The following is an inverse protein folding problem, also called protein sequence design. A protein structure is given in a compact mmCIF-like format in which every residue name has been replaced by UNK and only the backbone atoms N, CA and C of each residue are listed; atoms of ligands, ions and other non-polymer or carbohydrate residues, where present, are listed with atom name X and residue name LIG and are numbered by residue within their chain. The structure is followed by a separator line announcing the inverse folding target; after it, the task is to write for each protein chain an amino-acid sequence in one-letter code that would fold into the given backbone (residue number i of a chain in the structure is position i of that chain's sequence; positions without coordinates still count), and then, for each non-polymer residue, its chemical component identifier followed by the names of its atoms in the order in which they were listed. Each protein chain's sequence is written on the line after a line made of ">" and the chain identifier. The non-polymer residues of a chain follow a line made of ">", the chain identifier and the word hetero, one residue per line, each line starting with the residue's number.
data_IF_795851362555
#
_entry.id   IF_795851362555
#
_cell.length_a   1.000
_cell.length_b   1.000
_cell.length_c   1.000
_cell.angle_alpha   90.00
_cell.angle_beta   90.00
_cell.angle_gamma   90.00
#
_symmetry.space_group_name_H-M   'P 1'
#
loop_
_entity.id
_entity.type
_entity.pdbx_description
1 polymer ?
#
# COMPACT_ATOMS: atom_id res chain seq x y z
N UNK A 1 19.62 -13.87 8.78
CA UNK A 1 19.58 -12.51 8.90
C UNK A 1 18.06 -11.94 8.50
N UNK A 2 16.74 -11.28 8.79
CA UNK A 2 15.86 -10.82 8.09
C UNK A 2 16.09 -9.60 7.92
N UNK A 3 15.55 -9.23 6.64
CA UNK A 3 15.98 -7.75 5.84
C UNK A 3 15.00 -7.06 6.04
N UNK A 4 14.22 -6.21 6.62
CA UNK A 4 13.37 -5.75 6.59
C UNK A 4 13.47 -3.81 5.96
N UNK A 5 12.68 -3.57 4.91
CA UNK A 5 13.02 -2.13 4.34
C UNK A 5 11.61 -1.56 4.25
N UNK A 6 11.93 -0.49 5.57
CA UNK A 6 10.65 1.09 5.52
C UNK A 6 10.79 2.08 4.62
N UNK A 7 10.09 2.27 3.78
CA UNK A 7 9.91 3.67 2.98
C UNK A 7 8.80 4.19 3.22
N UNK A 8 8.76 5.52 3.62
CA UNK A 8 8.57 6.61 4.17
C UNK A 8 8.17 6.39 6.01
N UNK A 9 6.67 7.00 6.02
CA UNK A 9 6.18 6.78 7.86
C UNK A 9 7.10 7.72 8.54
N UNK A 10 6.56 8.42 9.21
CA UNK A 10 6.81 9.20 10.35
C UNK A 10 7.42 8.03 11.59
N UNK A 11 6.72 7.02 11.82
CA UNK A 11 7.18 5.81 12.74
C UNK A 11 8.53 5.26 12.41
N UNK A 12 9.38 5.20 13.06
CA UNK A 12 11.02 3.99 13.17
C UNK A 12 9.95 2.38 13.67
N UNK A 13 9.86 1.77 12.53
CA UNK A 13 9.35 0.40 12.78
C UNK A 13 11.14 0.03 13.54
N UNK A 14 10.77 -0.66 14.66
CA UNK A 14 11.94 -1.68 15.07
C UNK A 14 12.78 -2.59 14.10
N UNK A 15 13.93 -2.51 14.08
CA UNK A 15 14.60 -3.47 13.17
C UNK A 15 13.81 -3.68 11.36
N UNK A 16 14.15 -2.77 11.17
CA UNK A 16 13.83 -2.69 9.60
C UNK A 16 15.08 -1.64 9.45
N UNK A 17 15.61 -1.79 8.52
CA UNK A 17 16.08 -0.53 7.46
C UNK A 17 15.26 0.37 6.51
N UNK A 18 15.50 1.82 6.91
CA UNK A 18 14.85 3.09 6.52
C UNK A 18 15.78 3.46 5.17
N UNK A 19 14.38 3.32 4.12
CA UNK A 19 15.03 3.68 2.28
C UNK A 19 14.14 4.71 2.58
N UNK A 20 15.51 6.11 2.18
CA UNK A 20 14.40 7.30 1.22
C UNK A 20 15.53 7.83 0.23
N UNK A 21 14.50 8.64 -0.70
CA UNK A 21 15.60 9.43 -1.38
C UNK A 21 16.62 10.26 -1.40
N UNK A 22 16.74 10.61 0.10
CA UNK A 22 17.82 11.82 0.59
C UNK A 22 18.06 11.46 2.13
N UNK A 23 19.13 11.97 1.97
CA UNK A 23 20.03 11.61 3.52
C UNK A 23 19.08 12.51 4.55
N UNK A 24 18.54 11.93 5.32
CA UNK A 24 18.01 12.67 6.53
C UNK A 24 17.99 11.92 7.85
N UNK A 25 17.64 12.38 8.70
CA UNK A 25 18.15 11.78 10.42
C UNK A 25 17.24 10.68 10.10
N UNK A 26 18.10 9.11 10.59
CA UNK A 26 17.66 8.30 10.80
C UNK A 26 17.38 7.39 9.49
N UNK A 27 17.76 7.65 8.14
CA UNK A 27 17.67 6.97 6.94
C UNK A 27 19.33 5.87 6.96
N UNK A 28 18.89 4.76 6.74
CA UNK A 28 20.45 3.69 6.88
C UNK A 28 20.87 3.50 5.30
N UNK A 29 20.02 3.65 4.20
CA UNK A 29 20.05 3.76 3.07
C UNK A 29 19.50 4.69 2.30
N UNK A 30 20.12 5.05 1.23
CA UNK A 30 19.86 6.53 0.24
C UNK A 30 19.41 6.37 -1.31
N UNK A 31 18.26 5.87 -1.57
CA UNK A 31 18.39 5.30 -3.11
C UNK A 31 16.87 6.03 -2.80
N UNK A 32 16.34 6.43 -4.40
CA UNK A 32 15.35 6.87 -5.11
C UNK A 32 14.19 5.70 -4.63
N UNK A 33 12.94 5.81 -4.84
CA UNK A 33 11.94 4.69 -4.81
C UNK A 33 11.61 4.82 -6.58
N UNK A 34 12.44 3.82 -7.27
CA UNK A 34 12.66 3.83 -8.92
C UNK A 34 12.86 2.11 -8.52
N UNK A 35 12.36 1.46 -10.46
CA UNK A 35 12.85 0.43 -10.70
C UNK A 35 14.41 -0.08 -10.46
N UNK A 36 15.22 0.83 -10.14
CA UNK A 36 16.56 0.55 -9.37
C UNK A 36 17.05 0.38 -8.13
N UNK A 37 16.32 -0.10 -7.18
CA UNK A 37 16.32 -0.37 -5.80
C UNK A 37 17.95 -0.99 -5.68
N UNK A 38 18.80 -0.51 -4.25
CA UNK A 38 20.21 -0.82 -4.36
C UNK A 38 20.30 -2.89 -3.54
N UNK A 39 19.39 -3.11 -3.56
CA UNK A 39 19.21 -4.85 -3.44
C UNK A 39 19.47 -5.80 -3.78
N UNK A 40 19.65 -6.83 -3.86
CA UNK A 40 20.09 -8.11 -4.93
C UNK A 40 18.26 -8.69 -4.86
N UNK A 41 18.76 -9.45 -5.97
CA UNK A 41 17.36 -10.47 -6.16
C UNK A 41 17.07 -11.58 -5.22
N UNK A 42 15.68 -11.64 -4.82
CA UNK A 42 15.28 -12.35 -3.32
C UNK A 42 16.36 -12.37 -2.15
N UNK A 43 16.47 -11.13 -1.94
CA UNK A 43 17.14 -10.94 -0.32
C UNK A 43 16.40 -10.44 0.34
N UNK A 44 15.23 -9.62 0.17
CA UNK A 44 14.01 -8.83 1.24
C UNK A 44 13.24 -9.78 2.01
N UNK A 45 13.04 -9.81 3.02
CA UNK A 45 12.07 -10.41 4.10
C UNK A 45 10.74 -9.51 3.95
N UNK A 46 10.59 -8.49 4.66
CA UNK A 46 9.22 -7.87 4.23
C UNK A 46 9.74 -6.37 4.32
N UNK A 47 8.79 -5.94 3.15
CA UNK A 47 8.75 -4.16 2.75
C UNK A 47 7.77 -3.31 3.27
N UNK A 48 7.62 -2.04 4.04
CA UNK A 48 6.25 -1.13 4.42
C UNK A 48 6.76 0.06 3.60
N UNK A 49 5.86 -0.02 3.44
CA UNK A 49 5.22 1.63 2.31
C UNK A 49 4.18 1.94 2.87
N UNK A 50 4.82 3.43 3.27
CA UNK A 50 3.82 4.38 4.20
C UNK A 50 3.73 6.01 3.81
N UNK A 51 2.61 5.81 2.33
CA UNK A 51 2.71 6.64 1.05
C UNK A 51 3.76 6.86 0.25
N UNK A 52 4.28 5.73 0.65
CA UNK A 52 5.28 6.36 -0.27
C UNK A 52 4.98 6.01 -2.16
N UNK A 53 4.07 5.05 -2.22
CA UNK A 53 3.61 4.61 -3.34
C UNK A 53 3.04 6.27 -4.36
N UNK A 54 2.53 7.18 -3.39
CA UNK A 54 2.01 8.00 -3.93
C UNK A 54 2.63 9.00 -5.01
N UNK A 55 4.20 9.04 -4.34
CA UNK A 55 4.71 10.22 -5.39
C UNK A 55 5.34 9.03 -6.13
N UNK A 56 5.33 7.85 -6.76
CA UNK A 56 6.03 7.13 -7.84
C UNK A 56 5.45 7.44 -8.92
N UNK A 57 6.57 7.68 -10.09
CA UNK A 57 5.87 7.95 -11.40
C UNK A 57 5.83 6.93 -11.97
N UNK A 58 6.30 5.84 -11.98
CA UNK A 58 6.05 4.40 -12.87
C UNK A 58 5.89 3.49 -11.69
N UNK A 59 4.52 3.21 -11.59
CA UNK A 59 3.98 1.93 -10.13
C UNK A 59 4.08 0.86 -10.80
N UNK A 60 4.00 0.42 -12.27
CA UNK A 60 4.50 -0.84 -12.78
C UNK A 60 5.96 -1.32 -12.27
N UNK A 61 6.65 -0.36 -12.89
CA UNK A 61 8.10 -0.99 -12.88
C UNK A 61 8.85 -0.97 -11.21
N UNK A 62 8.18 -0.23 -10.12
CA UNK A 62 8.49 0.03 -9.00
C UNK A 62 7.84 -1.71 -8.10
N UNK A 63 6.30 -1.75 -8.71
CA UNK A 63 5.83 -3.21 -8.53
C UNK A 63 6.63 -4.25 -9.01
N UNK A 64 7.36 -4.65 -10.10
CA UNK A 64 8.54 -5.14 -10.53
C UNK A 64 9.54 -5.65 -10.10
N UNK A 65 10.27 -4.13 -9.18
CA UNK A 65 11.18 -3.97 -8.81
C UNK A 65 11.02 -4.36 -7.26
N UNK A 66 10.46 -4.35 -6.37
CA UNK A 66 9.87 -5.07 -5.18
C UNK A 66 9.75 -6.38 -5.56
N UNK A 67 8.76 -6.52 -6.37
CA UNK A 67 9.12 -8.30 -6.83
C UNK A 67 10.43 -9.00 -6.63
N UNK A 68 11.07 -8.16 -8.03
CA UNK A 68 12.18 -9.00 -8.03
C UNK A 68 13.12 -9.06 -6.63
N UNK A 69 13.44 -7.95 -5.61
CA UNK A 69 14.17 -8.16 -4.49
C UNK A 69 14.17 -8.73 -3.15
N UNK A 70 12.24 -9.01 -3.29
CA UNK A 70 11.40 -10.03 -2.05
C UNK A 70 12.12 -11.55 -2.47
N UNK A 71 11.80 -11.93 -1.18
CA UNK A 71 12.18 -13.39 -1.39
C UNK A 71 10.67 -14.46 -1.82
N UNK A 72 10.39 -15.30 -1.89
CA UNK A 72 9.29 -16.04 -2.15
C UNK A 72 8.58 -15.89 -0.60
N UNK A 73 7.54 -15.24 -0.87
CA UNK A 73 6.68 -15.22 0.64
C UNK A 73 7.11 -13.90 1.02
N UNK A 74 7.35 -13.10 0.30
CA UNK A 74 7.99 -11.55 1.19
C UNK A 74 6.77 -10.82 1.34
N UNK A 75 6.24 -10.68 2.75
CA UNK A 75 5.02 -9.90 2.87
C UNK A 75 5.29 -8.46 2.51
N UNK A 76 4.34 -7.62 2.01
CA UNK A 76 4.44 -6.09 1.62
C UNK A 76 3.60 -5.50 2.23
N UNK A 77 3.56 -4.70 3.08
CA UNK A 77 2.71 -3.64 3.36
C UNK A 77 2.24 -2.60 3.13
N UNK A 78 1.13 -2.08 2.57
CA UNK A 78 1.15 -0.75 1.77
C UNK A 78 -0.13 -0.39 2.32
N UNK A 79 0.33 1.24 2.84
CA UNK A 79 -0.72 2.41 3.16
C UNK A 79 -0.97 3.49 1.91
N UNK A 80 -1.75 3.57 1.32
CA UNK A 80 -2.12 5.01 0.52
C UNK A 80 -3.35 5.75 0.71
N UNK A 81 -3.32 7.06 0.03
CA UNK A 81 -4.53 7.83 0.04
C UNK A 81 -5.61 7.28 -0.67
N UNK A 82 -6.82 6.90 -0.75
CA UNK A 82 -7.79 6.05 -1.64
C UNK A 82 -8.40 7.46 -2.22
N UNK A 83 -8.69 6.70 -3.82
CA UNK A 83 -9.41 7.70 -4.53
C UNK A 83 -9.95 8.40 -4.71
N UNK A 84 -11.10 7.93 -3.65
CA UNK A 84 -12.56 8.45 -3.50
C UNK A 84 -12.52 9.74 -2.26
N UNK A 85 -10.93 9.91 -1.63
CA UNK A 85 -10.92 11.23 -0.80
C UNK A 85 -10.19 12.02 -1.69
N UNK A 86 -11.34 13.02 -2.09
CA UNK A 86 -10.65 14.43 -2.91
C UNK A 86 -9.28 15.22 -2.18
N UNK A 87 -9.83 15.14 -0.50
CA UNK A 87 -9.04 16.01 0.62
C UNK A 87 -7.33 15.43 0.22
N UNK A 88 -7.60 14.13 0.56
CA UNK A 88 -5.91 12.60 0.41
C UNK A 88 -5.48 13.13 -0.86
N UNK A 89 -6.51 13.11 -1.69
CA UNK A 89 -5.42 13.36 -3.26
C UNK A 89 -5.04 14.67 -3.46
N UNK A 90 -5.93 16.21 -2.95
CA UNK A 90 -5.28 17.11 -3.35
C UNK A 90 -4.59 17.76 -2.44
N UNK A 91 -4.12 17.24 -1.00
CA UNK A 91 -3.06 17.81 0.13
C UNK A 91 -2.13 17.67 -0.57
N UNK A 92 -1.33 17.02 -0.93
CA UNK A 92 0.07 16.70 -1.78
C UNK A 92 0.23 16.85 -3.57
N UNK A 93 0.57 18.09 -3.72
CA UNK A 93 0.19 17.87 -5.52
C UNK A 93 1.14 17.04 -6.00
N UNK A 94 2.45 16.69 -5.11
CA UNK A 94 3.23 15.46 -5.65
C UNK A 94 2.55 13.80 -5.87
N UNK A 95 1.40 14.03 -5.52
CA UNK A 95 0.57 12.34 -5.80
C UNK A 95 0.51 12.85 -6.86
N UNK A 96 0.88 11.35 -7.70
CA UNK A 96 1.01 11.27 -9.24
C UNK A 96 -0.23 10.54 -9.53
N UNK A 97 -0.87 9.60 -8.86
CA UNK A 97 -2.32 9.18 -9.25
C UNK A 97 -2.85 9.02 -8.08
N UNK A 98 -4.41 8.71 -8.25
CA UNK A 98 -5.47 8.04 -7.68
C UNK A 98 -5.18 6.55 -7.76
N UNK A 99 -5.27 5.80 -6.30
CA UNK A 99 -5.09 4.70 -5.77
C UNK A 99 -6.26 3.66 -5.18
N UNK A 100 -6.67 2.67 -5.30
CA UNK A 100 -7.93 1.91 -5.21
C UNK A 100 -7.57 0.36 -4.41
N UNK A 101 -7.93 -0.44 -3.67
CA UNK A 101 -8.13 -1.62 -3.64
C UNK A 101 -8.10 -2.82 -4.43
N UNK A 102 -8.61 -2.10 -5.73
CA UNK A 102 -8.42 -2.63 -7.18
C UNK A 102 -7.36 -2.90 -7.97
N UNK A 103 -6.72 -1.63 -7.50
CA UNK A 103 -4.86 -1.49 -8.04
C UNK A 103 -4.53 -2.66 -7.80
N UNK A 104 -4.16 -3.35 -6.33
CA UNK A 104 -3.37 -4.31 -6.48
C UNK A 104 -3.73 -5.59 -7.00
N UNK A 105 -5.05 -5.45 -7.39
CA UNK A 105 -5.64 -7.00 -8.11
C UNK A 105 -5.63 -7.33 -9.04
N UNK A 106 -4.76 -6.37 -9.65
CA UNK A 106 -4.16 -6.12 -11.37
C UNK A 106 -2.50 -7.21 -10.93
N UNK A 107 -2.11 -7.24 -10.05
CA UNK A 107 -0.71 -8.48 -9.73
C UNK A 107 -1.23 -9.61 -9.15
N UNK A 108 -2.44 -9.94 -8.73
CA UNK A 108 -3.28 -11.03 -8.46
C UNK A 108 -3.15 -11.77 -9.12
N UNK A 109 -2.36 -13.08 -9.27
CA UNK A 109 -2.73 -14.10 -10.56
C UNK A 109 -4.34 -14.68 -10.36
N UNK A 110 -5.07 -14.14 -9.52
CA UNK A 110 -6.71 -14.81 -9.32
C UNK A 110 -7.60 -13.80 -9.68
N UNK A 111 -7.28 -12.59 -10.42
CA UNK A 111 -7.93 -11.34 -10.94
C UNK A 111 -7.40 -10.98 -12.55
N UNK A 112 -6.18 -11.41 -12.81
CA UNK A 112 -5.44 -10.80 -13.79
C UNK A 112 -5.87 -11.66 -15.15
N UNK A 113 -6.51 -10.03 -15.98
CA UNK A 113 -6.65 -10.24 -16.99
C UNK A 113 -5.25 -11.12 -18.16
N UNK A 114 -5.56 -12.03 -18.84
CA UNK A 114 -4.67 -12.62 -19.67
C UNK A 114 -3.56 -11.43 -20.47
N UNK A 115 -3.74 -10.19 -20.45
CA UNK A 115 -3.35 -9.12 -21.56
C UNK A 115 -2.33 -8.49 -20.40
N UNK A 116 -2.24 -9.04 -19.01
CA UNK A 116 -1.62 -8.18 -18.05
C UNK A 116 -0.39 -8.80 -17.62
N UNK A 117 -0.19 -8.87 -18.65
CA UNK A 117 1.99 -10.02 -18.37
C UNK A 117 2.39 -9.23 -17.86
N UNK A 118 2.89 -8.84 -16.70
CA UNK A 118 3.51 -8.17 -16.15
C UNK A 118 4.62 -9.54 -15.24
N UNK A 119 5.98 -9.05 -14.52
CA UNK A 119 6.46 -9.50 -14.38
C UNK A 119 6.42 -10.47 -12.88
N UNK A 120 6.00 -8.91 -11.89
CA UNK A 120 5.32 -9.07 -10.86
C UNK A 120 4.14 -9.95 -10.75
N UNK A 121 4.16 -10.99 -9.51
CA UNK A 121 2.90 -11.32 -9.25
C UNK A 121 2.92 -11.59 -7.60
N UNK A 122 1.77 -10.83 -6.68
CA UNK A 122 1.31 -11.02 -5.81
C UNK A 122 0.34 -11.51 -5.32
N UNK A 123 0.23 -11.73 -4.23
CA UNK A 123 -1.36 -12.16 -3.51
C UNK A 123 -1.69 -11.31 -2.48
N UNK A 124 -3.09 -10.65 -2.89
CA UNK A 124 -3.85 -9.93 -1.63
C UNK A 124 -3.82 -10.43 -0.68
N UNK A 125 -3.61 -10.64 0.83
CA UNK A 125 -3.76 -11.52 1.67
C UNK A 125 -4.05 -10.48 2.63
N UNK A 126 -4.55 -9.44 2.27
CA UNK A 126 -5.25 -8.49 3.15
C UNK A 126 -5.62 -7.25 3.15
N UNK A 127 -6.77 -6.50 2.75
CA UNK A 127 -7.06 -5.24 3.11
C UNK A 127 -8.34 -4.53 3.74
N UNK A 128 -7.72 -3.30 3.89
CA UNK A 128 -8.74 -2.75 4.92
C UNK A 128 -8.75 -1.47 4.26
N UNK A 129 -10.22 -0.66 4.55
CA UNK A 129 -10.37 0.54 4.08
C UNK A 129 -11.01 1.56 5.13
N UNK A 130 -10.01 2.80 5.26
CA UNK A 130 -10.08 3.53 6.44
C UNK A 130 -11.44 5.09 5.91
N UNK A 131 -12.36 5.60 7.04
CA UNK A 131 -12.92 6.49 6.52
C UNK A 131 -12.23 7.45 7.20
N UNK A 132 -11.61 7.47 8.69
CA UNK A 132 -11.02 8.30 9.19
C UNK A 132 -9.67 8.08 8.96
N UNK A 133 -8.45 8.89 8.10
CA UNK A 133 -7.02 8.73 8.93
C UNK A 133 -6.92 8.26 9.85
N UNK A 134 -5.74 6.98 9.80
CA UNK A 134 -5.66 6.02 11.28
C UNK A 134 -4.91 7.18 12.37
N UNK A 135 -5.03 7.86 12.09
CA UNK A 135 -4.34 9.27 12.96
C UNK A 135 -5.28 9.85 13.71
N UNK A 136 -6.46 9.42 13.51
CA UNK A 136 -7.86 10.75 13.65
C UNK A 136 -8.11 10.73 15.14
N UNK A 137 -7.39 11.93 15.64
CA UNK A 137 -8.10 12.27 17.21
C UNK A 137 -9.01 12.99 16.96
N UNK A 138 -10.01 12.65 17.00
CA UNK A 138 -11.92 13.11 17.35
C UNK A 138 -11.65 13.74 19.05
N UNK A 139 -12.43 15.06 19.03
CA UNK A 139 -12.54 15.62 19.98
C UNK A 139 -14.29 16.17 19.71
N UNK A 140 -15.27 15.90 20.93
CA UNK A 140 -16.66 16.38 20.80
C UNK A 140 -17.30 15.73 19.53
N UNK A 141 -17.89 16.85 18.95
CA UNK A 141 -18.86 16.47 17.77
C UNK A 141 -18.40 15.28 16.77
N UNK A 142 -16.85 15.68 16.58
CA UNK A 142 -15.82 14.32 16.02
C UNK A 142 -15.87 12.89 16.80
N UNK A 143 -16.35 12.93 17.90
CA UNK A 143 -17.02 11.40 18.50
C UNK A 143 -17.87 10.51 18.30
N UNK A 144 -19.15 11.35 17.47
CA UNK A 144 -20.35 10.61 16.79
C UNK A 144 -19.47 10.30 15.57
N UNK A 145 -19.15 11.66 14.70
CA UNK A 145 -18.88 10.96 13.34
C UNK A 145 -17.61 9.49 13.62
N UNK A 146 -16.73 9.66 14.69
CA UNK A 146 -15.64 8.59 14.93
C UNK A 146 -16.56 7.31 15.13
N UNK A 147 -17.51 6.99 15.79
CA UNK A 147 -18.45 5.97 16.25
C UNK A 147 -18.98 5.80 14.79
N UNK A 148 -19.66 6.72 14.29
CA UNK A 148 -20.50 6.13 12.90
C UNK A 148 -19.66 5.45 11.86
N UNK A 149 -18.20 5.89 11.60
CA UNK A 149 -17.43 6.19 11.04
C UNK A 149 -16.57 4.18 11.31
N UNK A 150 -16.70 4.58 12.60
CA UNK A 150 -15.99 2.55 12.57
C UNK A 150 -16.77 1.97 12.31
N UNK A 151 -18.37 2.02 12.94
CA UNK A 151 -19.65 1.03 12.29
C UNK A 151 -19.23 1.01 10.94
N UNK A 152 -19.53 1.58 9.97
CA UNK A 152 -19.04 1.67 8.59
C UNK A 152 -18.18 1.07 8.29
N UNK A 153 -16.65 1.19 8.98
CA UNK A 153 -16.06 0.63 8.52
C UNK A 153 -15.56 -0.99 9.02
N UNK A 154 -16.55 -1.01 9.90
CA UNK A 154 -16.57 -3.11 10.71
C UNK A 154 -17.54 -3.38 9.57
N UNK A 155 -18.58 -2.92 8.77
CA UNK A 155 -19.61 -2.94 7.78
C UNK A 155 -18.64 -3.41 7.02
N UNK A 156 -17.72 -2.49 6.15
CA UNK A 156 -17.14 -2.29 4.21
C UNK A 156 -16.34 -3.47 4.53
N UNK A 157 -15.45 -3.39 5.88
CA UNK A 157 -13.82 -4.72 6.27
C UNK A 157 -14.66 -5.91 6.38
N UNK A 158 -15.75 -6.18 6.29
CA UNK A 158 -16.09 -7.92 6.64
C UNK A 158 -16.14 -8.84 5.18
N UNK A 159 -15.66 -8.53 4.10
CA UNK A 159 -14.92 -9.44 3.02
C UNK A 159 -14.66 -8.43 1.80
N UNK A 160 -14.10 -8.98 0.73
CA UNK A 160 -13.42 -8.24 -0.28
C UNK A 160 -14.73 -7.60 -1.08
N UNK A 161 -16.24 -8.65 -1.22
CA UNK A 161 -17.22 -8.26 -1.75
C UNK A 161 -17.76 -6.87 -1.43
N UNK A 162 -17.50 -6.90 -0.28
CA UNK A 162 -18.19 -5.46 0.61
C UNK A 162 -17.28 -4.49 0.34
N UNK A 163 -16.01 -4.74 0.28
CA UNK A 163 -15.28 -3.31 0.09
C UNK A 163 -15.40 -2.97 -1.30
N UNK A 164 -15.69 -3.68 -1.74
CA UNK A 164 -15.55 -3.17 -3.50
C UNK A 164 -16.90 -2.61 -4.23
N UNK A 165 -17.94 -3.33 -3.46
CA UNK A 165 -19.62 -2.56 -3.86
C UNK A 165 -19.35 -0.86 -3.07
N UNK A 166 -18.60 -0.84 -2.07
CA UNK A 166 -18.05 0.32 -1.53
C UNK A 166 -17.41 1.37 -2.40
N UNK A 167 -16.42 0.69 -2.73
CA UNK A 167 -15.30 1.90 -3.64
C UNK A 167 -16.24 2.32 -4.59
N UNK A 168 -17.18 1.38 -5.58
CA UNK A 168 -17.36 1.29 -6.71
C UNK A 168 -18.75 2.55 -6.87
N UNK A 169 -19.85 2.10 -5.58
CA UNK A 169 -21.03 2.98 -5.87
C UNK A 169 -21.14 3.87 -4.83
N UNK A 170 -20.63 3.96 -3.35
CA UNK A 170 -21.01 4.68 -2.14
C UNK A 170 -20.02 5.39 -2.10
N UNK A 171 -18.52 4.95 -1.95
CA UNK A 171 -17.59 6.17 -1.80
C UNK A 171 -17.71 7.40 -2.97
N UNK A 172 -18.09 7.08 -4.14
CA UNK A 172 -18.27 8.68 -4.62
C UNK A 172 -19.29 9.22 -4.54
N UNK A 173 -20.25 9.09 -3.60
CA UNK A 173 -21.66 9.96 -3.10
C UNK A 173 -21.17 10.46 -1.95
N UNK A 174 -20.30 9.49 -0.92
CA UNK A 174 -20.20 9.91 0.51
C UNK A 174 -19.37 10.63 0.68
N UNK A 175 -18.38 10.97 -0.01
CA UNK A 175 -17.07 11.70 0.39
C UNK A 175 -15.98 10.14 0.52
N UNK A 176 -16.24 8.87 0.13
CA UNK A 176 -14.79 8.32 0.43
C UNK A 176 -14.20 8.19 1.81
N UNK A 177 -13.23 7.56 1.66
CA UNK A 177 -12.43 6.38 1.91
C UNK A 177 -10.97 7.50 2.71
N UNK A 178 -10.78 7.99 3.32
CA UNK A 178 -9.37 8.86 3.24
C UNK A 178 -7.73 7.86 2.82
N UNK A 179 -7.77 6.53 3.65
CA UNK A 179 -7.17 5.92 3.03
C UNK A 179 -7.34 3.96 3.04
N UNK A 180 -6.37 3.94 2.63
CA UNK A 180 -6.63 2.43 2.79
C UNK A 180 -5.10 1.50 2.76
N UNK A 181 -5.61 0.00 3.38
CA UNK A 181 -3.80 -0.43 3.75
C UNK A 181 -4.27 -1.67 3.19
N UNK A 182 -3.48 -2.66 2.48
CA UNK A 182 -3.37 -3.60 1.82
C UNK A 182 -1.89 -4.42 2.05
N UNK A 183 -2.30 -6.03 2.55
CA UNK A 183 -0.80 -6.36 2.48
C UNK A 183 -0.78 -7.76 1.46
N UNK A 184 0.69 -7.68 0.42
CA UNK A 184 0.92 -8.52 -0.58
C UNK A 184 1.58 -9.18 -0.11
N UNK A 185 1.63 -10.36 -0.60
CA UNK A 185 2.35 -11.63 -0.38
C UNK A 185 3.01 -12.01 -1.96
N UNK A 186 4.82 -12.01 -1.98
CA UNK A 186 5.15 -12.02 -3.42
C UNK A 186 4.94 -13.64 -3.59
N UNK A 187 4.94 -13.65 -4.84
CA UNK A 187 4.19 -15.09 -5.24
C UNK A 187 5.50 -15.11 -6.45
N UNK A 188 6.80 -16.63 -6.24
CA UNK A 188 7.40 -16.62 -6.97
C UNK A 188 7.45 -18.50 -7.08
N UNK A 189 7.52 -18.50 -8.26
CA UNK A 189 7.86 -20.22 -8.36
C UNK A 189 9.37 -20.55 -7.32
N UNK A 190 9.34 -21.91 -6.63
CA UNK A 190 10.50 -22.06 -5.91
C UNK A 190 11.37 -22.27 -6.89
N UNK A 191 12.78 -21.90 -7.08
CA UNK A 191 13.94 -22.13 -8.43
C UNK A 191 14.18 -23.55 -7.20
N UNK A 192 14.16 -24.60 -7.81
CA UNK A 192 14.68 -25.94 -7.92
C UNK A 192 16.09 -25.61 -8.83
N UNK A 193 17.13 -25.31 -7.55
CA UNK A 193 18.21 -25.40 -8.25
C UNK A 193 18.66 -26.98 -7.59
#
# INVERSE_FOLDING_TARGET
>A
MIVRLDFGGEARRTRSLRVAPKHVPGVQIVAPLDANLPFKDNSVDEIFLDHALAHVDDFSAIMDEFWRISKPGTIIHVRLPHASSSWALSRDPRHSRPYTLETFNYFDPRFQNPDCAGAASFRVEHARLYLTGARGQARGLALARGVFARIIEQLVNQDRGMQYRWERWFAPLVGGFEEFYVVLSAIKEPSFR
#
